data_IF_699956163213
#
_entry.id   IF_699956163213
#
_cell.length_a   1.000
_cell.length_b   1.000
_cell.length_c   1.000
_cell.angle_alpha   90.00
_cell.angle_beta   90.00
_cell.angle_gamma   90.00
#
_symmetry.space_group_name_H-M   'P 1'
#
loop_
_entity.id
_entity.type
_entity.pdbx_description
1 polymer ?
#
# COMPACT_ATOMS: atom_id res chain seq x y z
N UNK A 1 -16.11 20.28 69.60
CA UNK A 1 -16.73 19.06 68.89
C UNK A 1 -17.51 19.86 67.81
N UNK A 2 -17.30 20.71 67.02
CA UNK A 2 -18.44 21.13 65.83
C UNK A 2 -17.55 22.36 64.75
N UNK A 3 -16.75 21.24 63.64
CA UNK A 3 -16.33 21.31 62.58
C UNK A 3 -16.09 20.52 61.45
N UNK A 4 -16.42 19.09 61.71
CA UNK A 4 -16.38 18.65 60.84
C UNK A 4 -17.54 18.18 59.59
N UNK A 5 -18.67 18.66 60.29
CA UNK A 5 -20.16 18.21 59.34
C UNK A 5 -20.56 19.21 58.20
N UNK A 6 -19.98 20.48 58.22
CA UNK A 6 -20.06 21.31 57.35
C UNK A 6 -19.55 21.23 56.02
N UNK A 7 -18.47 20.78 56.05
CA UNK A 7 -17.68 20.91 54.69
C UNK A 7 -17.75 19.88 54.05
N UNK A 8 -18.38 18.74 54.53
CA UNK A 8 -19.41 17.08 53.98
C UNK A 8 -20.87 17.34 53.43
N UNK A 9 -21.44 18.28 53.86
CA UNK A 9 -22.60 18.89 53.43
C UNK A 9 -22.37 19.31 52.02
N UNK A 10 -21.39 20.48 51.92
CA UNK A 10 -21.12 21.31 50.92
C UNK A 10 -20.42 20.83 49.77
N UNK A 11 -19.16 19.67 50.02
CA UNK A 11 -18.72 18.98 49.24
C UNK A 11 -19.74 17.97 48.28
N UNK A 12 -20.95 17.17 48.77
CA UNK A 12 -21.93 16.39 48.43
C UNK A 12 -22.85 17.19 47.82
N UNK A 13 -23.08 18.94 48.18
CA UNK A 13 -24.19 19.12 46.87
C UNK A 13 -23.30 19.79 45.44
N UNK A 14 -21.87 20.13 45.82
CA UNK A 14 -21.01 20.57 44.89
C UNK A 14 -21.17 19.82 43.64
N UNK A 15 -20.76 18.49 44.38
CA UNK A 15 -21.08 17.52 43.65
C UNK A 15 -22.28 17.15 43.05
N UNK A 16 -22.96 17.37 43.42
CA UNK A 16 -24.49 16.68 42.82
C UNK A 16 -24.84 18.30 41.46
N UNK A 17 -24.33 19.53 42.09
CA UNK A 17 -24.56 20.70 40.70
C UNK A 17 -23.66 20.66 39.79
N UNK A 18 -22.16 19.70 39.97
CA UNK A 18 -21.55 19.46 38.95
C UNK A 18 -21.92 18.50 38.12
N UNK A 19 -22.36 17.00 38.49
CA UNK A 19 -22.73 16.39 37.98
C UNK A 19 -24.44 16.59 36.90
N UNK A 20 -25.17 17.60 37.37
CA UNK A 20 -26.42 18.11 36.75
C UNK A 20 -25.90 19.40 35.78
N UNK A 21 -24.58 19.88 35.48
CA UNK A 21 -24.53 20.72 34.86
C UNK A 21 -23.89 19.74 33.52
N UNK A 22 -22.58 18.48 33.89
CA UNK A 22 -22.18 17.65 32.82
C UNK A 22 -23.22 16.78 32.09
N UNK A 23 -24.18 16.88 32.93
CA UNK A 23 -25.85 16.19 32.27
C UNK A 23 -26.78 16.82 30.84
N UNK A 24 -26.25 18.19 30.81
CA UNK A 24 -26.75 19.28 30.25
C UNK A 24 -25.93 19.78 28.41
N UNK A 25 -24.75 19.20 29.06
CA UNK A 25 -24.20 19.98 27.50
C UNK A 25 -23.76 19.56 26.12
N UNK A 26 -24.61 17.71 26.37
CA UNK A 26 -25.12 17.05 25.09
C UNK A 26 -26.24 17.32 24.45
N UNK A 27 -26.69 18.54 23.67
CA UNK A 27 -27.39 18.97 23.24
C UNK A 27 -27.29 20.14 22.01
N UNK A 28 -25.96 19.75 21.18
CA UNK A 28 -25.83 20.06 20.08
C UNK A 28 -25.36 18.79 18.95
N UNK A 29 -25.48 18.08 18.86
CA UNK A 29 -25.07 17.36 17.51
C UNK A 29 -26.09 17.01 16.75
N UNK A 30 -27.32 18.15 16.27
CA UNK A 30 -28.59 17.61 15.44
C UNK A 30 -27.52 16.43 14.38
N UNK A 31 -28.33 16.07 14.08
CA UNK A 31 -27.32 15.19 12.74
C UNK A 31 -27.58 16.03 11.74
N UNK A 32 -26.62 15.99 10.57
CA UNK A 32 -27.22 17.08 9.59
C UNK A 32 -27.94 16.05 8.48
N UNK A 33 -28.75 16.97 8.04
CA UNK A 33 -29.94 16.41 7.37
C UNK A 33 -30.13 15.39 6.41
N UNK A 34 -30.97 14.29 7.56
CA UNK A 34 -31.61 12.65 6.75
C UNK A 34 -32.50 12.92 5.73
N UNK A 35 -32.59 14.24 4.46
CA UNK A 35 -33.85 14.55 3.22
C UNK A 35 -32.76 13.20 2.61
N UNK A 36 -33.51 12.76 2.31
CA UNK A 36 -32.76 11.38 0.96
C UNK A 36 -33.58 12.39 -0.49
N UNK A 37 -33.02 12.39 -1.27
CA UNK A 37 -33.63 12.57 -2.56
C UNK A 37 -33.49 11.77 -4.02
N UNK A 38 -34.78 11.56 -4.82
CA UNK A 38 -34.43 10.63 -5.71
C UNK A 38 -35.12 11.01 -6.94
N UNK A 39 -33.99 11.79 -7.85
CA UNK A 39 -34.44 12.45 -9.24
C UNK A 39 -33.56 11.48 -10.45
N UNK A 40 -34.55 11.57 -11.67
CA UNK A 40 -33.99 11.15 -12.66
C UNK A 40 -35.14 12.19 -13.88
N UNK A 41 -33.93 12.92 -14.19
CA UNK A 41 -34.47 13.95 -15.26
C UNK A 41 -33.29 13.91 -16.44
N UNK A 42 -33.93 13.86 -17.11
CA UNK A 42 -33.23 13.85 -18.74
C UNK A 42 -33.97 15.47 -19.86
N UNK A 43 -32.68 15.80 -19.83
CA UNK A 43 -33.25 17.13 -20.90
C UNK A 43 -34.15 18.02 -19.92
N UNK A 44 -33.71 18.40 -18.71
CA UNK A 44 -35.25 19.32 -18.56
C UNK A 44 -34.41 20.91 -18.08
N UNK A 45 -35.70 21.55 -18.12
CA UNK A 45 -35.05 22.82 -17.52
C UNK A 45 -34.62 22.89 -16.21
N UNK A 46 -32.84 23.46 -15.53
CA UNK A 46 -32.67 23.99 -14.09
C UNK A 46 -34.00 24.47 -13.33
N UNK A 47 -34.93 24.80 -13.64
CA UNK A 47 -36.29 25.63 -12.98
C UNK A 47 -37.29 24.39 -12.56
N UNK A 48 -37.23 23.25 -13.48
CA UNK A 48 -37.96 21.95 -13.22
C UNK A 48 -36.96 21.08 -11.94
N UNK A 49 -36.25 21.16 -12.34
CA UNK A 49 -35.17 20.06 -11.28
C UNK A 49 -35.15 20.52 -10.07
N UNK A 50 -34.74 21.94 -9.96
CA UNK A 50 -35.10 22.31 -8.68
C UNK A 50 -36.57 22.58 -8.20
N UNK A 51 -37.40 23.01 -8.86
CA UNK A 51 -38.72 22.63 -8.23
C UNK A 51 -39.23 20.97 -7.90
N UNK A 52 -38.50 20.03 -8.65
CA UNK A 52 -38.31 18.57 -8.01
C UNK A 52 -37.81 18.76 -7.17
N UNK A 53 -36.76 19.15 -6.38
CA UNK A 53 -36.25 19.15 -5.64
C UNK A 53 -36.80 19.80 -4.17
N UNK A 54 -37.34 20.72 -4.53
CA UNK A 54 -38.36 21.38 -3.49
C UNK A 54 -39.86 20.76 -3.00
N UNK A 55 -40.00 20.03 -4.13
CA UNK A 55 -41.13 19.75 -3.47
C UNK A 55 -40.53 17.82 -2.95
N UNK A 56 -39.88 17.46 -2.42
CA UNK A 56 -39.51 16.37 -2.13
C UNK A 56 -38.47 16.86 -0.39
N UNK A 57 -37.82 18.29 -0.57
CA UNK A 57 -37.45 18.95 0.31
C UNK A 57 -37.80 20.10 1.35
N UNK A 58 -37.30 20.12 2.63
CA UNK A 58 -37.86 21.64 3.31
C UNK A 58 -36.76 22.68 2.66
N UNK A 59 -36.03 22.62 1.37
CA UNK A 59 -34.66 23.47 1.14
C UNK A 59 -35.48 24.49 0.05
N UNK A 60 -34.99 25.40 -0.16
CA UNK A 60 -36.16 26.95 -0.76
C UNK A 60 -34.53 27.49 -1.57
N UNK A 61 -34.52 27.11 -2.96
CA UNK A 61 -33.08 28.11 -3.82
C UNK A 61 -33.59 29.31 -4.12
N UNK A 62 -32.44 30.18 -3.82
CA UNK A 62 -32.31 31.54 -3.67
C UNK A 62 -31.42 31.98 -4.59
N UNK A 63 -31.61 32.64 -5.52
CA UNK A 63 -31.01 32.49 -6.95
C UNK A 63 -31.10 34.41 -7.21
N UNK A 64 -29.45 34.39 -7.56
CA UNK A 64 -29.11 36.30 -8.02
C UNK A 64 -29.02 36.30 -9.11
N UNK A 65 -28.76 35.26 -9.57
CA UNK A 65 -27.76 35.69 -11.12
C UNK A 65 -27.67 34.88 -12.24
N UNK A 66 -28.66 33.79 -11.90
CA UNK A 66 -28.32 32.13 -13.20
C UNK A 66 -29.26 32.64 -13.89
N UNK A 67 -29.15 32.17 -14.78
CA UNK A 67 -30.24 31.21 -15.68
C UNK A 67 -31.06 30.27 -15.82
N UNK A 68 -32.56 29.75 -15.33
CA UNK A 68 -33.10 29.12 -15.15
C UNK A 68 -33.68 28.14 -16.15
N UNK A 69 -32.92 28.77 -17.22
CA UNK A 69 -33.48 28.36 -18.74
C UNK A 69 -32.55 26.58 -19.34
N UNK A 70 -31.60 26.93 -18.81
CA UNK A 70 -30.47 26.14 -18.86
C UNK A 70 -31.31 24.50 -18.84
N UNK A 71 -30.66 23.88 -19.89
CA UNK A 71 -31.01 22.31 -19.59
C UNK A 71 -29.74 21.54 -18.75
N UNK A 72 -30.22 20.84 -18.18
CA UNK A 72 -29.96 19.62 -17.12
C UNK A 72 -30.08 18.01 -17.45
N UNK A 73 -29.37 17.01 -16.92
CA UNK A 73 -29.38 15.79 -16.82
C UNK A 73 -29.03 15.22 -15.47
N UNK A 74 -29.80 15.14 -14.87
CA UNK A 74 -29.43 14.13 -13.49
C UNK A 74 -30.07 13.00 -12.84
N UNK A 75 -29.00 11.76 -12.47
CA UNK A 75 -29.64 10.79 -11.91
C UNK A 75 -29.09 10.36 -10.66
N UNK A 76 -30.05 10.78 -9.77
CA UNK A 76 -29.60 10.05 -8.75
C UNK A 76 -30.35 9.51 -7.50
N UNK A 77 -30.54 8.79 -7.00
CA UNK A 77 -31.52 7.91 -6.17
C UNK A 77 -30.60 7.73 -4.49
N UNK A 78 -32.05 8.21 -3.79
CA UNK A 78 -31.48 7.80 -2.48
C UNK A 78 -30.14 8.73 -1.95
N UNK A 79 -29.96 10.56 -2.59
CA UNK A 79 -28.88 11.16 -2.05
C UNK A 79 -29.11 11.81 -0.74
N UNK A 80 -28.35 12.47 -0.71
CA UNK A 80 -28.50 13.83 0.09
C UNK A 80 -28.65 14.94 -0.42
N UNK A 81 -29.15 15.98 0.61
CA UNK A 81 -28.97 17.27 -0.67
C UNK A 81 -27.85 17.86 -1.11
N UNK A 82 -26.71 17.67 -0.46
CA UNK A 82 -25.31 17.94 -0.72
C UNK A 82 -24.73 17.01 -2.10
N UNK A 83 -25.11 15.95 -1.68
CA UNK A 83 -24.81 15.03 -3.42
C UNK A 83 -25.81 15.56 -4.24
N UNK A 84 -27.04 15.40 -3.93
CA UNK A 84 -27.78 16.39 -4.96
C UNK A 84 -27.22 17.10 -5.67
N UNK A 85 -27.39 18.52 -4.67
CA UNK A 85 -26.87 20.09 -5.49
C UNK A 85 -25.48 19.55 -6.25
N UNK A 86 -24.23 19.07 -5.67
CA UNK A 86 -23.32 18.83 -6.12
C UNK A 86 -23.51 17.76 -7.72
N UNK A 87 -24.14 16.96 -7.89
CA UNK A 87 -24.19 16.60 -9.34
C UNK A 87 -25.50 17.35 -9.81
N UNK A 88 -25.96 17.99 -10.03
CA UNK A 88 -26.68 18.80 -10.82
C UNK A 88 -26.24 20.61 -10.58
N UNK A 89 -25.47 21.19 -9.78
CA UNK A 89 -24.65 22.34 -10.08
C UNK A 89 -23.59 22.46 -10.45
N UNK A 90 -22.78 21.04 -10.25
CA UNK A 90 -21.01 21.00 -10.56
C UNK A 90 -21.07 20.97 -12.53
N UNK A 91 -22.13 20.36 -12.66
CA UNK A 91 -21.61 20.26 -15.12
C UNK A 91 -22.12 21.19 -15.48
N UNK A 92 -22.68 22.49 -14.22
CA UNK A 92 -23.23 23.60 -15.34
C UNK A 92 -22.70 25.14 -15.00
N UNK A 93 -21.67 24.43 -14.02
CA UNK A 93 -20.37 25.81 -13.41
C UNK A 93 -21.15 26.58 -12.53
N UNK A 94 -21.85 26.18 -11.58
CA UNK A 94 -22.85 27.06 -10.55
C UNK A 94 -22.32 26.84 -9.38
N UNK A 95 -22.28 27.19 -8.51
CA UNK A 95 -21.28 27.28 -6.91
C UNK A 95 -22.71 27.41 -5.91
N UNK A 96 -23.00 26.79 -4.87
CA UNK A 96 -24.27 26.16 -3.69
C UNK A 96 -23.54 26.81 -2.38
N UNK A 97 -24.41 27.30 -1.59
CA UNK A 97 -23.69 27.19 -0.68
C UNK A 97 -25.65 27.01 0.32
N UNK A 98 -25.48 26.08 1.50
CA UNK A 98 -26.30 25.43 2.27
C UNK A 98 -26.60 26.56 3.42
N UNK A 99 -27.48 27.21 3.92
CA UNK A 99 -27.89 28.17 5.06
C UNK A 99 -29.12 27.99 5.53
N UNK A 100 -28.82 26.81 6.80
CA UNK A 100 -30.49 26.24 7.07
C UNK A 100 -31.38 26.13 6.40
N UNK A 101 -32.40 26.09 5.83
CA UNK A 101 -33.20 25.70 4.78
C UNK A 101 -33.43 26.72 3.39
N UNK A 102 -32.54 27.39 3.57
CA UNK A 102 -32.24 28.16 2.23
C UNK A 102 -30.62 27.46 1.50
N UNK A 103 -30.98 27.47 -0.26
CA UNK A 103 -29.63 27.10 -0.52
C UNK A 103 -29.66 28.05 -1.87
N UNK A 104 -28.81 28.98 -1.64
CA UNK A 104 -28.01 30.43 -2.15
C UNK A 104 -27.22 29.61 -3.36
N UNK A 105 -27.64 30.10 -5.05
CA UNK A 105 -26.87 29.67 -6.02
C UNK A 105 -26.36 30.83 -6.28
N UNK A 106 -25.08 31.03 -6.79
CA UNK A 106 -24.34 32.00 -7.39
C UNK A 106 -23.56 31.40 -8.41
N UNK A 107 -23.25 32.41 -10.11
CA UNK A 107 -22.41 31.57 -10.85
C UNK A 107 -21.16 31.74 -10.43
N UNK A 108 -20.45 30.42 -11.07
CA UNK A 108 -19.07 30.51 -10.88
C UNK A 108 -18.21 31.16 -12.06
N UNK A 109 -17.24 32.50 -11.37
CA UNK A 109 -16.30 33.29 -12.40
C UNK A 109 -15.68 32.44 -12.28
N UNK A 110 -15.07 32.02 -13.95
CA UNK A 110 -13.67 31.26 -14.33
C UNK A 110 -12.97 32.13 -13.82
N UNK A 111 -11.64 31.67 -12.94
CA UNK A 111 -10.42 32.46 -12.73
C UNK A 111 -9.42 31.76 -13.45
N UNK A 112 -8.35 32.49 -14.26
CA UNK A 112 -7.55 32.02 -14.51
C UNK A 112 -5.58 32.21 -13.99
N UNK A 113 -5.34 30.76 -13.79
CA UNK A 113 -4.46 30.45 -13.22
C UNK A 113 -2.92 30.22 -13.66
N UNK A 114 -1.82 30.99 -13.33
CA UNK A 114 -0.75 30.42 -14.01
C UNK A 114 0.74 29.78 -13.39
N UNK A 115 1.39 29.46 -13.89
CA UNK A 115 2.32 28.78 -12.75
C UNK A 115 3.40 28.39 -13.30
N UNK A 116 4.73 27.49 -12.38
CA UNK A 116 5.74 26.90 -12.91
C UNK A 116 6.09 25.98 -11.94
N UNK A 117 6.48 24.56 -12.44
CA UNK A 117 6.42 23.28 -11.97
C UNK A 117 8.07 23.18 -12.20
N UNK A 118 8.34 23.06 -10.56
CA UNK A 118 9.77 22.65 -10.52
C UNK A 118 10.10 21.35 -10.14
N UNK A 119 10.75 20.86 -10.01
CA UNK A 119 12.01 19.42 -9.55
C UNK A 119 12.65 20.10 -8.00
N UNK A 120 13.02 19.13 -7.27
CA UNK A 120 13.87 19.42 -5.59
C UNK A 120 15.07 20.35 -6.30
N UNK A 121 15.62 20.03 -7.15
CA UNK A 121 16.80 20.93 -8.19
C UNK A 121 16.68 21.97 -8.88
N UNK A 122 15.24 22.34 -8.48
CA UNK A 122 15.06 23.53 -9.47
C UNK A 122 14.93 23.75 -10.75
N UNK A 123 14.80 22.46 -11.61
CA UNK A 123 14.62 22.44 -12.60
C UNK A 123 13.38 22.07 -13.29
N UNK A 124 12.79 22.55 -14.31
CA UNK A 124 11.74 22.50 -14.56
C UNK A 124 10.97 21.49 -14.93
N UNK A 125 10.32 20.65 -14.77
CA UNK A 125 9.14 19.96 -15.21
C UNK A 125 8.45 19.73 -16.38
N UNK A 126 9.18 19.51 -17.38
CA UNK A 126 7.99 19.71 -18.74
C UNK A 126 6.70 18.52 -18.86
N UNK A 127 5.94 18.73 -19.50
CA UNK A 127 4.91 17.31 -19.84
C UNK A 127 4.24 16.89 -18.54
N UNK A 128 3.86 17.89 -17.20
CA UNK A 128 3.27 17.86 -15.79
C UNK A 128 2.00 18.19 -16.28
N UNK A 129 1.00 17.30 -15.41
CA UNK A 129 -0.34 17.28 -16.02
C UNK A 129 -0.94 17.95 -14.75
N UNK A 130 -1.46 18.80 -15.20
CA UNK A 130 -2.45 19.79 -13.56
C UNK A 130 -4.21 19.61 -14.36
N UNK A 131 -4.50 18.99 -13.25
CA UNK A 131 -6.23 18.77 -13.75
C UNK A 131 -6.77 20.26 -12.46
N UNK A 132 -8.21 19.98 -12.69
CA UNK A 132 -9.02 20.55 -11.96
C UNK A 132 -9.61 19.42 -11.31
N UNK A 133 -9.09 19.52 -9.46
CA UNK A 133 -9.93 18.28 -8.81
C UNK A 133 -11.39 18.08 -9.29
N UNK A 134 -11.39 16.54 -9.63
CA UNK A 134 -12.62 16.13 -9.84
C UNK A 134 -13.57 16.08 -11.16
N UNK A 135 -12.47 17.06 -12.27
CA UNK A 135 -13.30 17.56 -13.28
C UNK A 135 -12.21 17.03 -14.38
N UNK A 136 -12.47 17.18 -15.94
CA UNK A 136 -11.80 16.39 -16.84
C UNK A 136 -11.09 18.05 -17.28
N UNK A 137 -11.21 18.88 -16.58
CA UNK A 137 -10.60 20.60 -17.12
C UNK A 137 -9.15 20.01 -16.80
N UNK A 138 -8.48 20.46 -17.47
CA UNK A 138 -6.70 20.69 -17.70
C UNK A 138 -6.11 20.79 -18.40
N UNK A 139 -4.48 21.36 -18.18
CA UNK A 139 -3.36 21.61 -18.95
C UNK A 139 -2.22 20.54 -18.85
N UNK A 140 -1.17 21.00 -19.42
CA UNK A 140 0.60 20.12 -19.38
C UNK A 140 1.39 21.34 -19.40
N UNK A 141 2.12 21.05 -18.58
CA UNK A 141 3.70 22.19 -19.18
C UNK A 141 4.11 22.19 -19.85
N UNK A 142 4.78 23.22 -20.23
CA UNK A 142 5.45 23.17 -21.81
C UNK A 142 6.89 23.14 -20.92
N UNK A 143 7.79 23.37 -22.22
CA UNK A 143 9.42 23.12 -22.12
C UNK A 143 10.15 24.01 -20.75
N UNK A 144 9.31 24.94 -20.47
CA UNK A 144 10.00 25.74 -19.50
C UNK A 144 8.95 25.40 -17.88
N UNK A 145 8.32 24.68 -17.58
CA UNK A 145 7.66 23.63 -16.88
C UNK A 145 6.85 24.80 -16.58
N UNK A 146 6.26 25.77 -17.38
CA UNK A 146 5.18 27.16 -16.80
C UNK A 146 3.98 26.12 -17.69
N UNK A 147 2.93 26.54 -16.84
CA UNK A 147 1.54 25.77 -17.28
C UNK A 147 0.23 27.02 -17.23
N UNK A 148 -0.91 27.30 -17.60
CA UNK A 148 -1.80 28.26 -17.65
C UNK A 148 -3.35 27.86 -17.69
N UNK A 149 -3.89 27.43 -16.88
CA UNK A 149 -4.98 26.93 -17.10
C UNK A 149 -6.45 27.81 -16.12
N UNK A 150 -7.48 27.85 -16.78
CA UNK A 150 -8.97 28.37 -16.11
C UNK A 150 -9.70 27.19 -15.80
N UNK A 151 -9.48 27.31 -14.26
CA UNK A 151 -10.52 26.89 -13.53
C UNK A 151 -12.10 27.37 -13.22
N UNK A 152 -13.10 26.84 -12.91
CA UNK A 152 -14.05 26.88 -12.84
C UNK A 152 -14.39 28.12 -11.77
N UNK A 153 -13.60 27.99 -10.47
CA UNK A 153 -13.69 29.21 -9.48
C UNK A 153 -12.34 28.92 -8.61
N UNK A 154 -12.40 30.23 -7.89
CA UNK A 154 -11.38 30.81 -6.81
C UNK A 154 -11.28 29.49 -5.83
N UNK A 155 -12.28 28.70 -5.28
CA UNK A 155 -12.42 27.44 -4.73
C UNK A 155 -11.99 26.13 -4.92
N UNK A 156 -11.90 26.02 -6.12
CA UNK A 156 -11.36 25.04 -7.02
C UNK A 156 -10.31 24.50 -6.64
N UNK A 157 -9.26 23.43 -6.88
CA UNK A 157 -8.44 22.99 -6.25
C UNK A 157 -7.54 22.26 -7.53
N UNK A 158 -6.33 22.34 -7.96
CA UNK A 158 -5.57 21.74 -8.84
C UNK A 158 -4.70 20.52 -8.25
N UNK A 159 -5.05 19.21 -8.85
CA UNK A 159 -3.92 18.28 -8.85
C UNK A 159 -2.91 18.12 -9.82
N UNK A 160 -2.05 18.57 -9.77
CA UNK A 160 -0.61 18.17 -10.22
C UNK A 160 0.16 16.05 -9.92
N UNK A 161 0.10 16.02 -11.52
CA UNK A 161 0.76 15.03 -11.97
C UNK A 161 1.93 15.32 -12.60
N UNK A 162 2.96 14.51 -12.29
CA UNK A 162 3.79 13.91 -13.31
C UNK A 162 4.74 12.54 -13.01
N UNK A 163 5.69 11.84 -14.29
CA UNK A 163 5.98 10.33 -14.36
C UNK A 163 7.18 10.41 -13.04
N UNK A 164 7.28 9.76 -11.67
CA UNK A 164 8.20 9.72 -11.09
C UNK A 164 8.38 10.91 -9.88
N UNK A 165 6.72 11.67 -9.37
CA UNK A 165 6.76 12.31 -8.54
C UNK A 165 5.87 12.41 -7.69
N UNK A 166 5.66 12.83 -6.83
CA UNK A 166 4.36 12.79 -5.66
C UNK A 166 2.96 13.69 -6.40
N UNK A 167 2.31 13.37 -6.18
CA UNK A 167 0.86 13.87 -6.90
C UNK A 167 0.53 15.14 -5.29
N UNK A 168 0.48 16.39 -6.14
CA UNK A 168 0.30 17.37 -5.33
C UNK A 168 -0.95 18.37 -5.58
N UNK A 169 -1.99 18.05 -4.60
CA UNK A 169 -2.79 19.10 -4.48
C UNK A 169 -2.94 20.10 -3.71
N UNK A 170 -3.49 21.46 -4.74
CA UNK A 170 -3.47 22.93 -4.30
C UNK A 170 -4.84 23.03 -4.30
N UNK A 171 -5.17 24.00 -3.05
CA UNK A 171 -6.18 24.89 -3.54
C UNK A 171 -5.74 26.22 -4.06
N UNK A 172 -6.78 26.84 -5.02
CA UNK A 172 -6.44 28.30 -5.93
C UNK A 172 -6.58 29.31 -5.37
N UNK A 173 -7.52 29.10 -3.97
CA UNK A 173 -8.44 30.29 -3.29
C UNK A 173 -7.85 31.98 -4.13
N UNK A 174 -7.22 32.71 -3.48
CA UNK A 174 -6.98 33.95 -4.02
C UNK A 174 -5.72 34.03 -5.18
N UNK A 175 -5.10 33.38 -5.20
CA UNK A 175 -3.80 33.16 -5.72
C UNK A 175 -3.76 32.78 -7.29
N UNK A 176 -3.86 33.36 -8.04
CA UNK A 176 -3.80 33.38 -9.67
C UNK A 176 -1.96 32.71 -10.29
N UNK A 177 -1.24 33.04 -9.28
CA UNK A 177 -0.06 32.17 -9.57
C UNK A 177 0.55 31.27 -8.62
N UNK A 178 1.30 30.45 -9.39
CA UNK A 178 1.56 29.28 -8.71
C UNK A 178 3.02 29.13 -9.18
N UNK A 179 4.28 28.68 -8.26
CA UNK A 179 5.16 27.85 -7.94
C UNK A 179 5.31 26.46 -7.38
N UNK A 180 5.00 25.34 -7.99
CA UNK A 180 5.07 24.26 -7.73
C UNK A 180 6.29 23.42 -7.42
N UNK A 181 7.19 23.05 -6.42
CA UNK A 181 8.06 21.98 -6.28
C UNK A 181 7.44 20.58 -6.11
N UNK A 182 7.42 19.86 -6.98
CA UNK A 182 7.01 18.35 -6.55
C UNK A 182 8.42 17.91 -6.33
N UNK A 183 7.85 17.04 -4.96
CA UNK A 183 9.11 15.93 -4.90
C UNK A 183 8.83 14.42 -5.50
N UNK A 184 10.64 13.63 -5.89
CA UNK A 184 10.35 12.57 -6.20
C UNK A 184 9.93 11.46 -5.82
N UNK A 185 9.25 10.89 -6.24
CA UNK A 185 8.50 9.55 -5.95
C UNK A 185 9.72 8.96 -5.36
N UNK A 186 9.74 8.37 -4.70
CA UNK A 186 10.77 7.57 -4.13
C UNK A 186 10.24 5.93 -4.33
N UNK A 187 9.96 5.62 -5.52
CA UNK A 187 9.11 4.17 -6.14
C UNK A 187 10.41 3.23 -5.32
N UNK A 188 10.08 2.96 -4.12
CA UNK A 188 9.90 2.24 -3.15
C UNK A 188 9.57 0.70 -4.39
N UNK A 189 10.84 -0.11 -4.96
CA UNK A 189 10.31 -1.54 -5.20
C UNK A 189 10.49 -2.17 -4.27
N UNK A 190 9.47 -2.80 -3.74
CA UNK A 190 9.06 -3.57 -2.98
C UNK A 190 9.80 -4.88 -3.47
N UNK A 191 10.83 -5.43 -3.19
CA UNK A 191 11.86 -6.58 -3.33
C UNK A 191 12.41 -6.33 -4.78
N UNK A 192 13.47 -5.93 -4.70
CA UNK A 192 14.88 -5.81 -5.27
C UNK A 192 15.92 -6.78 -4.87
N UNK A 193 16.21 -8.21 -5.16
CA UNK A 193 17.45 -8.61 -4.97
C UNK A 193 18.43 -8.45 -6.42
N UNK A 194 19.51 -7.75 -5.57
CA UNK A 194 20.07 -7.32 -6.89
C UNK A 194 21.23 -8.72 -7.73
N UNK A 195 20.83 -8.91 -8.18
CA UNK A 195 22.12 -10.23 -9.09
C UNK A 195 23.16 -9.06 -10.27
N UNK A 196 24.11 -9.51 -10.19
CA UNK A 196 25.25 -8.82 -10.40
C UNK A 196 25.21 -8.92 -11.92
N UNK A 197 24.26 -8.11 -12.67
CA UNK A 197 24.62 -7.78 -14.54
C UNK A 197 23.46 -6.87 -15.00
N UNK A 198 23.14 -5.72 -14.55
CA UNK A 198 22.52 -4.64 -14.88
C UNK A 198 21.05 -4.36 -15.81
N UNK A 199 20.60 -5.57 -15.76
CA UNK A 199 19.36 -5.35 -16.74
C UNK A 199 18.33 -5.92 -15.87
N UNK A 200 17.05 -5.01 -15.31
CA UNK A 200 16.22 -5.33 -14.51
C UNK A 200 15.02 -5.50 -15.26
N UNK A 201 14.36 -6.98 -14.86
CA UNK A 201 12.99 -7.68 -15.51
C UNK A 201 12.20 -7.61 -14.32
N UNK A 202 10.70 -7.55 -14.38
CA UNK A 202 9.89 -7.97 -13.47
C UNK A 202 9.83 -9.50 -13.17
N UNK A 203 9.62 -9.76 -11.88
CA UNK A 203 8.96 -11.04 -11.26
C UNK A 203 7.54 -11.84 -12.11
N UNK A 204 7.08 -11.07 -12.76
CA UNK A 204 5.84 -11.64 -14.17
C UNK A 204 6.60 -12.01 -15.31
N UNK A 205 7.80 -11.99 -15.56
CA UNK A 205 8.65 -12.11 -16.59
C UNK A 205 9.97 -13.35 -16.80
N UNK A 206 9.50 -13.87 -15.83
CA UNK A 206 10.53 -15.21 -15.54
C UNK A 206 9.31 -16.35 -16.18
N UNK A 207 10.38 -17.17 -17.12
CA UNK A 207 9.38 -18.45 -17.82
C UNK A 207 9.78 -19.53 -17.03
N UNK A 208 10.11 -19.41 -15.99
CA UNK A 208 10.94 -20.41 -14.85
C UNK A 208 9.40 -19.98 -13.55
N UNK A 209 9.61 -21.33 -13.32
CA UNK A 209 8.70 -21.13 -11.85
C UNK A 209 9.71 -20.84 -10.88
N UNK A 210 9.37 -20.39 -10.23
CA UNK A 210 10.44 -19.45 -8.79
C UNK A 210 9.46 -19.87 -7.34
N UNK A 211 9.73 -20.83 -6.46
CA UNK A 211 8.88 -20.47 -5.59
C UNK A 211 9.89 -19.99 -4.37
N UNK A 212 9.25 -19.41 -3.73
CA UNK A 212 9.90 -18.18 -2.35
C UNK A 212 8.99 -18.91 -1.14
N UNK A 213 10.06 -18.83 -0.15
CA UNK A 213 10.14 -19.11 1.06
C UNK A 213 10.10 -18.18 2.31
N UNK A 214 9.36 -17.13 2.99
CA UNK A 214 9.75 -16.23 3.67
C UNK A 214 10.48 -16.65 4.98
N UNK A 215 11.09 -16.27 6.19
CA UNK A 215 11.86 -16.50 6.91
C UNK A 215 10.84 -16.94 8.30
N UNK A 216 9.42 -15.87 8.18
CA UNK A 216 8.34 -16.24 9.31
C UNK A 216 8.27 -17.72 9.19
N UNK A 217 8.17 -18.71 7.80
CA UNK A 217 7.20 -19.66 7.53
C UNK A 217 8.20 -20.70 7.72
N UNK A 218 9.82 -20.39 8.16
CA UNK A 218 11.08 -21.22 8.42
C UNK A 218 11.24 -21.49 10.19
N UNK A 219 10.71 -20.01 10.69
CA UNK A 219 10.86 -19.90 12.45
C UNK A 219 9.88 -20.56 13.37
N UNK A 220 8.58 -20.65 12.49
CA UNK A 220 7.42 -21.23 12.89
C UNK A 220 7.79 -23.01 13.13
N UNK A 221 8.29 -23.71 12.82
CA UNK A 221 8.82 -25.06 13.46
C UNK A 221 10.31 -25.08 13.16
N UNK A 222 10.95 -25.02 14.38
CA UNK A 222 12.26 -24.70 15.21
C UNK A 222 12.86 -26.56 14.72
N UNK A 223 12.90 -27.14 13.69
CA UNK A 223 13.79 -27.78 13.20
C UNK A 223 15.71 -28.08 12.77
N UNK A 224 16.22 -28.99 13.63
CA UNK A 224 17.35 -28.88 13.75
C UNK A 224 18.12 -29.04 12.36
N UNK A 225 17.40 -29.47 11.74
CA UNK A 225 17.80 -29.29 10.18
C UNK A 225 16.74 -28.83 9.52
N UNK A 226 16.93 -27.18 9.29
CA UNK A 226 15.53 -25.83 8.71
C UNK A 226 15.04 -26.51 7.11
N UNK A 227 16.44 -27.73 6.40
CA UNK A 227 15.27 -28.02 5.16
C UNK A 227 14.50 -29.09 5.44
N UNK A 228 14.29 -29.81 6.68
CA UNK A 228 13.26 -30.59 6.77
C UNK A 228 11.59 -29.75 6.82
N UNK A 229 12.02 -28.58 7.22
CA UNK A 229 10.91 -27.34 7.40
C UNK A 229 10.16 -27.21 6.04
N UNK A 230 11.31 -27.10 4.96
CA UNK A 230 10.65 -26.94 3.38
C UNK A 230 9.54 -28.27 3.26
N UNK A 231 9.42 -29.57 3.68
CA UNK A 231 8.43 -30.41 3.18
C UNK A 231 6.98 -29.86 3.10
N UNK A 232 6.75 -30.06 2.42
CA UNK A 232 5.39 -29.63 2.05
C UNK A 232 4.97 -27.88 1.68
N UNK A 233 5.75 -27.07 2.10
CA UNK A 233 5.65 -25.77 2.14
C UNK A 233 6.14 -25.31 0.59
N UNK A 234 7.27 -26.36 -0.36
CA UNK A 234 7.80 -25.63 -1.60
C UNK A 234 7.01 -27.31 -2.53
N UNK A 235 6.10 -27.07 -2.81
CA UNK A 235 5.12 -27.81 -4.59
C UNK A 235 6.54 -28.34 -5.17
N UNK A 236 6.05 -29.69 -4.79
CA UNK A 236 7.34 -30.83 -6.45
C UNK A 236 8.79 -31.09 -5.15
N UNK A 237 8.88 -30.59 -4.19
CA UNK A 237 10.03 -30.92 -3.17
C UNK A 237 9.72 -32.15 -2.48
N UNK A 238 11.12 -33.19 -2.93
CA UNK A 238 10.68 -34.22 -2.13
C UNK A 238 12.45 -34.65 -0.84
N UNK A 239 12.26 -34.51 0.03
CA UNK A 239 13.53 -34.32 1.17
C UNK A 239 13.33 -35.70 1.69
N UNK A 240 14.41 -36.60 1.61
CA UNK A 240 15.19 -37.70 2.03
C UNK A 240 15.77 -37.16 3.30
N UNK A 241 15.36 -37.67 5.26
CA UNK A 241 15.89 -37.61 5.50
C UNK A 241 17.10 -38.78 5.99
N UNK A 242 18.18 -38.43 6.47
CA UNK A 242 19.00 -39.70 6.91
C UNK A 242 18.46 -39.96 8.52
N UNK A 243 18.79 -41.66 8.52
CA UNK A 243 18.49 -41.93 9.73
C UNK A 243 19.24 -41.93 10.56
N UNK A 244 20.25 -40.93 10.20
CA UNK A 244 21.35 -40.76 11.66
C UNK A 244 21.27 -39.78 12.76
N UNK A 245 19.80 -39.57 13.35
CA UNK A 245 19.37 -38.96 14.13
C UNK A 245 19.41 -36.76 13.95
N UNK A 246 19.72 -36.51 14.97
CA UNK A 246 19.13 -34.89 14.76
C UNK A 246 20.72 -34.42 14.15
N UNK A 247 20.13 -33.45 12.97
CA UNK A 247 21.86 -32.88 12.53
C UNK A 247 22.17 -33.84 11.49
N UNK A 248 20.97 -35.00 11.15
CA UNK A 248 21.44 -36.10 10.07
C UNK A 248 21.84 -35.29 8.60
N UNK A 249 22.41 -35.57 7.38
CA UNK A 249 22.16 -35.37 6.09
C UNK A 249 20.76 -35.37 5.79
N UNK A 250 20.17 -34.39 5.13
CA UNK A 250 18.61 -34.28 4.42
C UNK A 250 18.89 -34.09 3.13
N UNK A 251 18.57 -35.32 1.82
CA UNK A 251 18.78 -35.14 0.21
C UNK A 251 17.63 -34.50 -0.33
N UNK A 252 17.69 -33.64 -0.77
CA UNK A 252 16.93 -32.71 -1.37
C UNK A 252 17.18 -32.81 -3.07
N UNK A 253 14.96 -33.78 -3.37
CA UNK A 253 15.19 -33.96 -4.74
C UNK A 253 13.63 -33.05 -5.51
N UNK A 254 14.20 -32.09 -5.97
CA UNK A 254 13.53 -31.31 -7.40
C UNK A 254 12.65 -32.21 -8.20
N UNK A 255 11.47 -32.44 -7.92
CA UNK A 255 10.64 -32.73 -8.90
C UNK A 255 10.73 -34.37 -9.22
N UNK A 256 11.33 -34.84 -8.36
CA UNK A 256 11.64 -36.66 -8.67
C UNK A 256 13.25 -37.16 -9.25
N UNK A 257 13.50 -38.31 -8.78
CA UNK A 257 14.88 -38.76 -9.43
C UNK A 257 15.27 -38.25 -10.74
N UNK A 258 16.21 -37.92 -11.11
CA UNK A 258 16.29 -37.30 -12.76
C UNK A 258 17.35 -37.81 -12.91
N UNK A 259 18.37 -38.69 -11.95
CA UNK A 259 19.42 -39.90 -12.35
C UNK A 259 19.07 -40.93 -11.68
N UNK A 260 19.30 -42.51 -12.18
CA UNK A 260 20.09 -43.47 -11.44
C UNK A 260 21.12 -44.24 -11.20
N UNK A 261 21.95 -43.59 -11.84
CA UNK A 261 23.32 -43.77 -11.66
C UNK A 261 23.89 -42.23 -10.71
N UNK A 262 23.77 -41.05 -11.11
CA UNK A 262 24.42 -40.00 -10.21
C UNK A 262 23.30 -39.47 -9.31
N UNK A 263 24.15 -38.44 -8.21
CA UNK A 263 22.96 -37.78 -7.74
C UNK A 263 22.67 -36.66 -8.37
N UNK A 264 20.89 -37.13 -7.42
CA UNK A 264 19.75 -35.83 -8.08
C UNK A 264 19.66 -35.29 -6.75
N UNK A 265 20.05 -34.55 -6.10
CA UNK A 265 20.53 -33.58 -4.86
C UNK A 265 20.73 -32.15 -6.27
N UNK A 266 19.33 -31.04 -5.14
CA UNK A 266 19.32 -29.58 -5.60
C UNK A 266 20.84 -29.65 -5.53
N UNK A 267 21.34 -28.49 -5.85
CA UNK A 267 22.70 -27.44 -5.47
C UNK A 267 22.18 -26.53 -4.62
N UNK A 268 22.79 -26.22 -3.00
CA UNK A 268 22.58 -25.22 -2.24
C UNK A 268 23.54 -24.25 -2.87
N UNK A 269 22.87 -22.48 -2.84
CA UNK A 269 23.72 -21.91 -3.21
C UNK A 269 23.16 -20.79 -1.62
N UNK A 270 24.18 -20.51 -1.07
CA UNK A 270 24.01 -19.46 0.60
C UNK A 270 24.96 -18.29 -0.11
N UNK A 271 23.80 -17.05 -0.17
CA UNK A 271 24.28 -15.34 -0.74
C UNK A 271 25.16 -15.29 -1.66
N UNK A 272 24.67 -16.14 -2.91
CA UNK A 272 25.51 -16.05 -3.94
C UNK A 272 26.31 -17.18 -4.67
N UNK A 273 26.79 -18.00 -3.58
CA UNK A 273 27.90 -18.72 -3.25
C UNK A 273 27.63 -20.48 -3.08
N UNK A 274 27.72 -20.78 -4.60
CA UNK A 274 27.12 -22.77 -4.66
C UNK A 274 27.94 -23.32 -3.62
N UNK A 275 27.36 -24.23 -2.52
CA UNK A 275 27.58 -24.86 -1.49
C UNK A 275 28.01 -25.96 -2.15
N UNK A 276 28.68 -26.54 -2.80
CA UNK A 276 28.86 -28.18 -3.25
C UNK A 276 29.09 -29.15 -1.63
N UNK A 277 28.33 -30.13 -2.01
CA UNK A 277 28.29 -31.11 -1.09
C UNK A 277 29.21 -32.08 -1.64
N UNK A 278 30.22 -31.58 -0.98
CA UNK A 278 31.46 -32.38 -1.54
C UNK A 278 31.28 -34.01 -0.49
N UNK A 279 30.35 -34.72 -0.78
CA UNK A 279 30.43 -36.38 -0.52
C UNK A 279 31.67 -36.39 0.12
N UNK A 280 32.31 -36.31 1.04
CA UNK A 280 33.24 -36.65 2.06
C UNK A 280 33.35 -38.00 1.50
N UNK A 281 34.07 -38.91 0.94
CA UNK A 281 34.56 -40.56 0.39
C UNK A 281 34.01 -40.94 2.11
N UNK A 282 32.73 -41.60 2.40
CA UNK A 282 32.61 -42.08 3.64
C UNK A 282 33.96 -42.91 4.16
N UNK A 283 34.43 -42.09 5.34
CA UNK A 283 35.34 -42.34 6.13
C UNK A 283 35.20 -44.39 6.38
N UNK A 284 36.79 -44.80 6.12
CA UNK A 284 36.59 -46.26 6.82
C UNK A 284 36.12 -46.34 8.17
N UNK A 285 35.61 -47.80 8.14
CA UNK A 285 34.67 -48.53 9.16
C UNK A 285 34.78 -48.15 10.90
N UNK A 286 35.68 -46.59 10.82
CA UNK A 286 35.95 -46.71 12.76
C UNK A 286 35.83 -44.95 12.19
N UNK A 287 35.43 -44.35 11.32
CA UNK A 287 35.35 -43.02 10.93
C UNK A 287 34.22 -42.31 11.51
N UNK A 288 34.18 -42.09 12.69
CA UNK A 288 33.08 -40.71 13.46
C UNK A 288 32.49 -39.32 12.55
N UNK A 289 33.50 -39.05 12.01
CA UNK A 289 32.86 -37.95 11.20
C UNK A 289 31.78 -38.35 9.69
N UNK A 290 30.52 -38.14 10.87
CA UNK A 290 28.91 -38.23 9.45
C UNK A 290 29.33 -37.87 8.41
N UNK A 291 28.55 -37.42 7.55
CA UNK A 291 28.63 -36.94 6.24
C UNK A 291 27.96 -35.95 6.83
N UNK A 292 28.35 -34.74 7.21
CA UNK A 292 27.24 -33.10 7.22
C UNK A 292 26.89 -32.82 5.91
N UNK A 293 26.10 -32.60 5.72
CA UNK A 293 25.97 -31.20 4.44
C UNK A 293 26.05 -29.94 5.06
N UNK A 294 26.49 -28.65 4.20
CA UNK A 294 26.97 -27.20 4.39
C UNK A 294 26.01 -26.89 4.97
N UNK A 295 24.68 -27.23 4.77
CA UNK A 295 23.54 -26.87 5.10
C UNK A 295 22.91 -26.82 6.43
N UNK A 296 23.08 -28.41 7.22
CA UNK A 296 22.98 -28.68 8.68
C UNK A 296 23.42 -27.51 9.37
N UNK A 297 24.78 -26.79 9.36
CA UNK A 297 24.94 -25.74 9.85
C UNK A 297 24.44 -24.58 9.93
N UNK A 298 23.49 -24.26 9.43
CA UNK A 298 23.20 -23.27 8.89
C UNK A 298 21.95 -22.65 9.97
N UNK A 299 21.99 -21.19 11.01
CA UNK A 299 20.90 -21.54 11.41
C UNK A 299 19.34 -20.98 10.51
N UNK A 300 17.96 -21.70 11.21
CA UNK A 300 16.80 -20.89 10.43
C UNK A 300 16.81 -19.48 10.68
N UNK A 301 17.26 -18.86 11.65
CA UNK A 301 17.01 -17.29 12.17
C UNK A 301 18.25 -16.74 11.61
N UNK A 302 19.04 -16.77 11.00
CA UNK A 302 19.84 -16.30 10.09
C UNK A 302 19.75 -15.97 8.51
N UNK A 303 18.64 -16.84 8.25
CA UNK A 303 17.91 -16.69 6.60
C UNK A 303 16.93 -16.06 6.63
N UNK A 304 16.67 -14.88 5.54
CA UNK A 304 15.64 -14.21 5.02
C UNK A 304 15.10 -15.05 4.55
N UNK A 305 15.35 -15.60 3.39
CA UNK A 305 14.24 -15.82 2.82
C UNK A 305 15.02 -17.54 1.86
N UNK A 306 14.52 -18.05 1.32
CA UNK A 306 14.48 -19.29 0.53
C UNK A 306 14.07 -19.16 -0.58
N UNK A 307 14.36 -19.13 -1.87
CA UNK A 307 14.06 -19.24 -3.39
C UNK A 307 14.52 -20.62 -3.82
N UNK A 308 13.52 -21.42 -4.26
CA UNK A 308 13.25 -22.75 -5.02
C UNK A 308 13.81 -22.61 -6.60
N UNK A 309 14.63 -22.98 -7.21
CA UNK A 309 14.57 -22.78 -9.12
C UNK A 309 14.27 -24.29 -9.33
N UNK A 310 13.70 -24.40 -10.26
CA UNK A 310 13.71 -25.53 -11.00
C UNK A 310 14.87 -25.49 -11.61
N UNK A 311 15.36 -27.27 -11.83
CA UNK A 311 16.67 -27.32 -12.98
C UNK A 311 17.03 -26.46 -14.17
N UNK A 312 15.99 -26.29 -14.64
CA UNK A 312 15.93 -25.19 -16.58
C UNK A 312 16.83 -24.10 -15.76
N UNK A 313 15.80 -23.72 -14.71
CA UNK A 313 16.43 -22.11 -14.64
C UNK A 313 17.85 -22.05 -13.72
N UNK A 314 17.77 -23.30 -12.82
CA UNK A 314 19.19 -23.22 -11.50
C UNK A 314 20.19 -23.28 -12.90
N UNK A 315 20.47 -24.43 -13.80
CA UNK A 315 21.50 -24.87 -14.50
C UNK A 315 21.81 -23.36 -15.29
N UNK A 316 20.44 -22.38 -15.79
CA UNK A 316 21.36 -21.58 -16.83
C UNK A 316 22.42 -20.62 -16.06
N UNK A 317 22.08 -20.61 -14.34
CA UNK A 317 22.72 -19.39 -13.53
C UNK A 317 24.12 -20.42 -13.28
N UNK A 318 23.87 -21.68 -12.31
CA UNK A 318 25.06 -22.47 -11.75
C UNK A 318 25.33 -23.47 -12.75
N UNK A 319 25.22 -23.72 -13.96
CA UNK A 319 25.57 -24.58 -14.97
C UNK A 319 25.03 -25.78 -15.14
N UNK A 320 25.51 -27.17 -15.08
CA UNK A 320 25.58 -28.41 -15.20
C UNK A 320 25.40 -29.22 -13.58
N UNK A 321 26.32 -28.47 -12.22
CA UNK A 321 25.52 -28.81 -11.27
C UNK A 321 24.73 -28.84 -10.49
N UNK A 322 23.86 -27.60 -11.45
CA UNK A 322 22.49 -27.46 -10.89
C UNK A 322 20.93 -27.77 -12.15
N UNK A 323 21.96 -28.75 -12.37
CA UNK A 323 20.48 -29.16 -13.59
C UNK A 323 19.60 -30.06 -12.73
N UNK A 324 19.44 -30.82 -11.69
CA UNK A 324 18.63 -31.21 -10.63
C UNK A 324 17.94 -29.74 -9.87
N UNK A 325 18.53 -28.31 -9.79
CA UNK A 325 17.90 -27.54 -9.65
C UNK A 325 18.35 -26.95 -8.56
N UNK A 326 18.20 -25.79 -8.06
CA UNK A 326 18.48 -24.88 -6.96
C UNK A 326 18.14 -24.57 -5.50
N UNK A 327 18.62 -24.49 -4.81
CA UNK A 327 17.95 -23.88 -3.23
C UNK A 327 19.03 -22.34 -3.07
N UNK A 328 18.04 -21.38 -3.36
CA UNK A 328 18.94 -20.52 -2.84
C UNK A 328 18.49 -20.15 -1.50
N UNK A 329 19.29 -19.37 -0.61
CA UNK A 329 19.61 -18.81 0.30
C UNK A 329 20.30 -18.13 1.02
N UNK A 330 18.97 -16.62 1.56
CA UNK A 330 19.61 -15.39 1.43
C UNK A 330 19.74 -15.06 2.49
N UNK A 331 20.92 -14.71 3.37
CA UNK A 331 21.20 -14.54 5.28
C UNK A 331 20.54 -13.58 5.41
N UNK A 332 20.27 -12.63 6.50
CA UNK A 332 20.03 -11.51 7.13
C UNK A 332 21.33 -10.99 7.09
N UNK A 333 21.95 -9.74 6.22
CA UNK A 333 22.71 -8.67 6.67
C UNK A 333 22.34 -7.29 8.00
N UNK A 334 23.29 -7.05 8.22
CA UNK A 334 23.49 -5.97 9.84
C UNK A 334 23.19 -4.94 8.39
N UNK A 335 21.99 -4.51 9.08
CA UNK A 335 21.02 -2.88 8.57
C UNK A 335 22.23 -1.72 9.50
N UNK A 336 22.93 -0.85 8.50
CA UNK A 336 22.90 0.17 9.06
C UNK A 336 22.33 0.83 10.37
N UNK A 337 22.87 1.20 11.14
CA UNK A 337 22.12 2.12 12.62
C UNK A 337 22.27 1.37 13.54
N UNK A 338 21.21 1.28 14.50
CA UNK A 338 21.49 1.26 16.19
C UNK A 338 21.57 -0.57 16.09
N UNK A 339 22.74 -0.81 16.70
CA UNK A 339 22.76 -2.31 17.21
C UNK A 339 21.56 -2.99 17.83
N UNK A 340 20.72 -4.23 16.40
CA UNK A 340 19.75 -4.75 17.22
C UNK A 340 20.30 -6.40 17.67
N UNK A 341 19.76 -6.76 18.90
CA UNK A 341 20.48 -8.05 19.05
C UNK A 341 19.31 -8.69 19.41
N UNK A 342 18.88 -9.94 18.90
CA UNK A 342 17.58 -10.84 19.16
C UNK A 342 18.38 -12.16 19.27
N UNK A 343 18.07 -12.37 20.33
CA UNK A 343 17.82 -14.01 21.42
C UNK A 343 16.95 -14.85 21.28
N UNK A 344 17.21 -15.84 21.04
CA UNK A 344 16.11 -16.99 21.07
C UNK A 344 16.45 -18.28 21.63
N UNK A 345 15.57 -18.96 22.28
CA UNK A 345 16.03 -20.27 22.41
C UNK A 345 14.84 -21.43 22.13
N UNK A 346 15.11 -22.54 22.31
CA UNK A 346 14.52 -23.81 21.84
C UNK A 346 14.72 -25.47 22.83
N UNK A 347 14.18 -25.53 23.71
CA UNK A 347 14.47 -26.76 24.18
C UNK A 347 13.42 -28.21 23.37
N UNK A 348 14.04 -28.87 23.40
CA UNK A 348 13.40 -30.18 22.54
C UNK A 348 14.20 -31.18 23.45
N UNK A 349 12.41 -32.07 23.90
CA UNK A 349 13.03 -33.43 24.96
C UNK A 349 12.90 -34.38 23.91
N UNK A 350 14.04 -35.08 23.97
CA UNK A 350 13.82 -36.42 23.35
C UNK A 350 13.40 -37.73 24.62
N UNK A 351 12.56 -38.30 24.11
CA UNK A 351 12.04 -39.69 24.52
C UNK A 351 12.35 -40.89 24.14
#
# INVERSE_FOLDING_TARGET
MYKRGVLQRYGRQICLLSVLILLSVNLFARPQSTVRITLQLDNVTLETAIDAIEKQSPYLFVNKEIDFSIKVSVSVSDETIENTCKALFSPIGVSYRIEGTYIYLTELEPVRISGTILDQSGYPIPGAAVIETGTTNGTTTDLDGNFSLTVSDAGASIEITSLGYDTVTLPVGARTVFEVTLQEEAVVLEGTVVTALGIRRDEKALSYNVQEVNSEMLTEVKNANFINSLAGKVAGVTINTSSSGVGGASKVVLRGNKSISQSSNALYVIDGIPMYNFGGGGGTEFDSKGATESIADLNPEDIKSISVLTGAAAAALYGSEAANGAIMITTKAGEAGKLKVSFSSNTEFLS
#
